data_IF_347519978962
#
_entry.id   IF_347519978962
#
_cell.length_a   1.000
_cell.length_b   1.000
_cell.length_c   1.000
_cell.angle_alpha   90.00
_cell.angle_beta   90.00
_cell.angle_gamma   90.00
#
_symmetry.space_group_name_H-M   'P 1'
#
loop_
_entity.id
_entity.type
_entity.pdbx_description
1 polymer ?
#
# COMPACT_ATOMS: atom_id res chain seq x y z
N UNK A 1 -8.16 -7.53 -3.41
CA UNK A 1 -8.93 -6.31 -2.24
C UNK A 1 -8.17 -5.74 -1.46
N UNK A 2 -7.79 -6.84 -0.65
CA UNK A 2 -6.66 -6.62 0.43
C UNK A 2 -5.68 -5.29 0.57
N UNK A 3 -5.13 -5.50 -0.52
CA UNK A 3 -3.61 -4.77 -0.80
C UNK A 3 -4.53 -2.95 -1.15
N UNK A 4 -5.59 -3.34 -1.74
CA UNK A 4 -6.14 -1.55 -2.09
C UNK A 4 -6.94 -1.10 -1.04
N UNK A 5 -6.92 -2.14 0.24
CA UNK A 5 -7.89 -0.64 1.15
C UNK A 5 -6.34 -0.70 2.16
N UNK A 6 -5.53 -1.16 2.34
CA UNK A 6 -4.17 -0.92 2.68
C UNK A 6 -3.44 0.81 2.75
N UNK A 7 -3.76 0.56 0.85
CA UNK A 7 -2.85 1.53 0.53
C UNK A 7 -4.16 2.83 0.35
N UNK A 8 -5.10 2.66 0.51
CA UNK A 8 -6.08 3.59 0.69
C UNK A 8 -5.96 4.07 2.06
N UNK A 9 -6.02 3.19 3.14
CA UNK A 9 -5.89 3.70 4.67
C UNK A 9 -4.54 4.71 4.82
N UNK A 10 -3.26 4.08 4.57
CA UNK A 10 -2.18 5.00 4.72
C UNK A 10 -2.07 6.14 3.61
N UNK A 11 -3.10 5.92 2.29
CA UNK A 11 -3.15 7.23 1.72
C UNK A 11 -3.87 8.41 2.47
N UNK A 12 -5.22 8.08 3.10
CA UNK A 12 -5.50 9.06 3.82
C UNK A 12 -5.36 9.55 4.84
N UNK A 13 -4.24 8.72 5.88
CA UNK A 13 -3.43 8.86 6.84
C UNK A 13 -2.46 10.10 6.46
N UNK A 14 -1.76 9.41 5.33
CA UNK A 14 -0.48 10.63 4.80
C UNK A 14 -0.78 11.43 4.46
N UNK A 15 -2.12 11.81 3.84
CA UNK A 15 -2.54 13.14 3.19
C UNK A 15 -3.23 14.30 4.36
N UNK A 16 -3.84 13.52 5.29
CA UNK A 16 -4.21 14.41 6.37
C UNK A 16 -3.34 14.93 7.44
N UNK A 17 -1.92 13.81 7.42
CA UNK A 17 -0.46 14.01 8.34
C UNK A 17 -0.18 15.59 7.26
N UNK A 18 -0.24 15.20 5.89
CA UNK A 18 0.29 16.24 5.54
C UNK A 18 -0.29 17.87 4.88
N UNK A 19 -1.40 17.63 5.75
CA UNK A 19 -2.72 18.65 6.04
C UNK A 19 -2.40 19.14 7.20
N UNK A 20 -2.15 18.95 8.21
CA UNK A 20 -2.14 19.12 9.30
C UNK A 20 -0.55 19.76 10.22
N UNK A 21 0.34 19.08 9.24
CA UNK A 21 1.93 19.72 9.51
C UNK A 21 1.88 20.76 8.45
N UNK A 22 2.50 21.80 9.42
CA UNK A 22 2.76 23.39 8.69
C UNK A 22 4.33 23.50 8.22
N UNK A 23 4.94 21.80 7.52
CA UNK A 23 6.28 21.39 6.91
C UNK A 23 6.12 21.40 5.19
N UNK A 24 6.81 22.12 4.72
CA UNK A 24 7.20 21.45 3.16
C UNK A 24 7.55 20.08 3.30
N UNK A 25 7.16 19.04 2.48
CA UNK A 25 7.06 17.62 2.36
C UNK A 25 8.01 17.37 1.51
N UNK A 26 8.65 16.54 1.08
CA UNK A 26 9.28 16.15 0.01
C UNK A 26 8.40 14.78 -0.73
N UNK A 27 7.76 14.78 -1.84
CA UNK A 27 8.10 15.63 -2.92
C UNK A 27 7.08 16.67 -3.10
N UNK A 28 5.91 16.48 -2.72
CA UNK A 28 5.43 17.61 -2.32
C UNK A 28 5.74 18.97 -2.85
N UNK A 29 6.21 19.52 -1.72
CA UNK A 29 6.56 20.93 -2.11
C UNK A 29 7.11 21.31 -3.85
N UNK A 30 7.51 20.48 -4.26
CA UNK A 30 8.75 20.24 -5.57
C UNK A 30 7.30 20.71 -6.61
N UNK A 31 5.95 20.10 -6.31
CA UNK A 31 4.39 20.05 -7.21
C UNK A 31 4.25 22.06 -7.72
N UNK A 32 4.88 22.83 -6.74
CA UNK A 32 4.62 24.09 -6.71
C UNK A 32 5.97 24.70 -7.80
N UNK A 33 6.78 24.48 -7.57
CA UNK A 33 8.11 24.72 -8.88
C UNK A 33 7.22 23.78 -10.04
N UNK A 34 7.42 22.77 -10.29
CA UNK A 34 6.91 22.43 -10.92
C UNK A 34 5.93 22.79 -12.36
N UNK A 35 4.55 22.90 -11.62
CA UNK A 35 3.52 22.96 -12.15
C UNK A 35 3.73 24.96 -12.51
N UNK A 36 4.59 25.35 -12.15
CA UNK A 36 4.44 27.01 -11.76
C UNK A 36 3.66 28.09 -11.79
N UNK A 37 2.62 27.01 -11.09
CA UNK A 37 1.40 28.04 -10.35
C UNK A 37 1.86 28.91 -9.26
N UNK A 38 1.11 30.03 -9.14
CA UNK A 38 1.00 30.71 -8.16
C UNK A 38 1.10 30.29 -6.71
N UNK A 39 1.33 30.65 -5.65
CA UNK A 39 1.11 29.97 -4.02
C UNK A 39 -0.06 30.15 -3.94
N UNK A 40 -0.76 30.09 -4.55
CA UNK A 40 -2.56 29.91 -4.18
C UNK A 40 -2.80 29.08 -2.61
N UNK A 41 -3.73 29.45 -1.89
CA UNK A 41 -3.98 28.56 -0.80
C UNK A 41 -4.46 27.27 -1.04
N UNK A 42 -4.81 26.86 -1.94
CA UNK A 42 -4.99 25.44 -3.03
C UNK A 42 -3.60 24.48 -2.89
N UNK A 43 -2.74 25.32 -3.14
CA UNK A 43 -1.08 24.49 -3.35
C UNK A 43 -0.66 23.57 -2.70
N UNK A 44 -1.65 23.94 -1.18
CA UNK A 44 -0.77 23.05 0.09
C UNK A 44 -1.57 21.69 0.24
N UNK A 45 -2.96 21.45 -0.36
CA UNK A 45 -3.36 20.44 -1.28
C UNK A 45 -3.13 19.57 -1.92
N UNK A 46 -2.51 20.43 -3.06
CA UNK A 46 -1.57 19.57 -4.19
C UNK A 46 -0.78 18.90 -3.69
N UNK A 47 -0.16 19.75 -3.03
CA UNK A 47 1.30 18.75 -2.17
C UNK A 47 1.25 17.54 -1.38
N UNK A 48 0.11 18.01 -0.40
CA UNK A 48 -0.09 16.95 0.32
C UNK A 48 -0.96 15.84 -0.25
N UNK A 49 -1.41 15.95 -1.63
CA UNK A 49 -1.75 15.03 -2.30
C UNK A 49 -0.56 14.06 -3.22
N UNK A 50 0.38 14.77 -3.27
CA UNK A 50 1.21 14.58 -4.05
C UNK A 50 2.42 13.58 -2.76
N UNK A 51 2.19 14.08 -1.39
CA UNK A 51 3.04 13.29 -0.83
C UNK A 51 1.46 12.32 -0.31
N UNK A 52 0.64 12.56 -0.06
CA UNK A 52 0.07 10.62 0.32
C UNK A 52 -0.34 9.81 -0.88
N UNK A 53 -0.38 10.32 -1.79
CA UNK A 53 0.41 9.44 -2.84
C UNK A 53 1.79 8.76 -2.97
N UNK A 54 2.67 9.45 -2.85
CA UNK A 54 3.92 9.08 -2.51
C UNK A 54 4.02 7.89 -1.60
N UNK A 55 3.92 8.47 0.07
CA UNK A 55 4.36 8.14 1.38
C UNK A 55 3.27 6.23 1.10
N UNK A 56 2.16 6.57 0.54
CA UNK A 56 1.08 5.77 0.54
C UNK A 56 1.78 4.62 -0.33
N UNK A 57 1.84 4.96 -1.37
CA UNK A 57 2.82 3.90 -2.49
C UNK A 57 3.78 3.14 -1.77
N UNK A 58 4.80 3.69 -1.28
CA UNK A 58 6.34 3.69 -0.79
C UNK A 58 6.09 2.57 0.22
N UNK A 59 5.16 2.61 1.30
CA UNK A 59 4.61 2.16 2.77
C UNK A 59 3.94 1.01 2.15
N UNK A 60 2.92 0.86 0.86
CA UNK A 60 2.49 -0.53 0.78
C UNK A 60 3.20 -0.82 0.12
N UNK A 61 3.86 -0.66 -1.10
CA UNK A 61 4.95 -1.87 -1.57
C UNK A 61 5.69 -2.42 -0.35
N UNK A 62 6.53 -2.06 0.38
CA UNK A 62 7.27 -2.27 1.90
C UNK A 62 6.21 -3.36 2.33
N UNK A 63 5.15 -3.00 2.89
CA UNK A 63 4.17 -4.15 2.96
C UNK A 63 3.90 -4.81 2.34
N UNK A 64 3.98 -5.32 1.31
CA UNK A 64 3.50 -6.19 0.44
C UNK A 64 5.16 -6.85 -0.36
N UNK A 65 5.81 -6.74 0.15
CA UNK A 65 7.05 -7.49 0.01
C UNK A 65 7.40 -8.29 1.19
N UNK A 66 7.01 -7.23 2.36
CA UNK A 66 7.17 -8.20 3.85
C UNK A 66 5.85 -9.24 3.97
N UNK A 67 4.82 -9.14 3.79
CA UNK A 67 3.68 -9.86 3.36
C UNK A 67 3.93 -10.88 2.16
N UNK A 68 4.70 -10.82 1.37
CA UNK A 68 5.00 -12.10 0.86
C UNK A 68 6.48 -13.29 1.27
N UNK A 69 7.25 -12.33 2.14
CA UNK A 69 8.35 -12.66 3.12
C UNK A 69 7.65 -13.60 3.74
N UNK A 70 6.90 -13.54 4.54
CA UNK A 70 6.02 -13.89 5.79
C UNK A 70 5.24 -15.52 4.75
N UNK A 71 4.97 -15.27 3.97
CA UNK A 71 3.49 -16.16 3.63
C UNK A 71 4.85 -17.13 2.93
N UNK A 72 6.24 -16.95 2.72
CA UNK A 72 6.93 -17.50 1.86
C UNK A 72 7.87 -18.36 3.12
N UNK A 73 7.91 -17.98 4.31
CA UNK A 73 8.81 -18.44 5.51
C UNK A 73 7.90 -19.48 6.42
N UNK A 74 6.61 -19.60 5.87
CA UNK A 74 5.53 -20.24 6.67
C UNK A 74 5.44 -21.44 5.41
N UNK A 75 6.04 -23.04 5.88
CA UNK A 75 5.75 -23.81 5.01
C UNK A 75 4.94 -23.93 4.91
N UNK A 76 3.64 -23.56 4.27
CA UNK A 76 1.95 -24.29 3.96
C UNK A 76 1.85 -25.53 4.26
N UNK A 77 2.16 -26.37 5.44
CA UNK A 77 1.54 -27.93 5.38
C UNK A 77 0.34 -28.00 4.50
N UNK A 78 0.72 -28.24 3.66
CA UNK A 78 -1.15 -28.68 2.58
C UNK A 78 -1.15 -29.93 3.29
N UNK A 79 -1.73 -30.17 4.24
CA UNK A 79 -2.76 -31.21 4.16
C UNK A 79 -2.80 -32.36 3.05
N UNK A 80 -1.77 -33.63 3.13
CA UNK A 80 -1.79 -34.38 2.41
C UNK A 80 -3.43 -35.12 2.78
N UNK A 81 -3.99 -35.25 1.59
CA UNK A 81 -5.22 -35.95 1.90
C UNK A 81 -4.65 -36.84 1.42
N UNK A 82 -4.99 -38.27 2.26
CA UNK A 82 -4.72 -39.66 1.73
C UNK A 82 -5.20 -39.99 0.60
N UNK A 83 -4.48 -40.10 -0.45
CA UNK A 83 -5.61 -41.28 -2.06
C UNK A 83 -5.96 -42.44 -1.05
N UNK A 84 -7.18 -42.49 -0.08
CA UNK A 84 -7.90 -44.06 -0.30
C UNK A 84 -8.18 -44.00 -1.31
N UNK A 85 -7.70 -44.97 -2.01
CA UNK A 85 -7.82 -46.40 -3.21
C UNK A 85 -8.89 -46.89 -2.68
N UNK A 86 -10.51 -46.77 -2.85
CA UNK A 86 -11.05 -48.06 -2.60
C UNK A 86 -11.31 -48.11 -4.37
N UNK A 87 -10.49 -49.47 -4.78
CA UNK A 87 -10.72 -50.29 -5.85
C UNK A 87 -11.11 -51.70 -5.11
N UNK A 88 -12.11 -52.31 -5.22
CA UNK A 88 -12.45 -53.39 -4.96
C UNK A 88 -13.84 -53.74 -4.25
N UNK A 89 -15.14 -53.63 -5.23
CA UNK A 89 -16.01 -54.98 -4.69
C UNK A 89 -16.66 -55.15 -6.48
N UNK A 90 -15.98 -55.65 -7.71
CA UNK A 90 -16.40 -57.19 -8.34
C UNK A 90 -17.00 -57.79 -7.64
N UNK A 91 -18.16 -58.27 -7.74
CA UNK A 91 -19.39 -59.42 -7.15
C UNK A 91 -19.93 -59.06 -6.24
#
# INVERSE_FOLDING_TARGET
MKASAIFFAFFLLFTSAAIALPIPLFPGNMVSTLVGFPASEYIIYFEALANGITYAFVTWMVFSLLARKLDSSMPTEKKRRPTEKRGLSAY
#
